data_IF_204993970133
#
_entry.id   IF_204993970133
#
_cell.length_a   1.000
_cell.length_b   1.000
_cell.length_c   1.000
_cell.angle_alpha   90.00
_cell.angle_beta   90.00
_cell.angle_gamma   90.00
#
_symmetry.space_group_name_H-M   'P 1'
#
loop_
_entity.id
_entity.type
_entity.pdbx_description
1 polymer ?
#
# COMPACT_ATOMS: atom_id res chain seq x y z
N UNK A 1 -52.37 -30.78 18.83
CA UNK A 1 -51.33 -30.37 18.00
C UNK A 1 -51.46 -28.66 18.41
N UNK A 2 -50.11 -28.44 19.33
CA UNK A 2 -49.36 -27.48 18.98
C UNK A 2 -47.69 -27.40 18.97
N UNK A 3 -47.24 -26.87 17.44
CA UNK A 3 -46.19 -27.30 16.94
C UNK A 3 -45.37 -25.57 17.93
N UNK A 4 -44.62 -26.20 18.78
CA UNK A 4 -43.36 -24.53 19.25
C UNK A 4 -42.16 -24.64 18.88
N UNK A 5 -41.70 -23.94 17.59
CA UNK A 5 -41.15 -23.57 17.39
C UNK A 5 -39.95 -23.15 18.10
N UNK A 6 -39.18 -23.78 18.77
CA UNK A 6 -38.27 -23.35 19.35
C UNK A 6 -37.02 -22.82 18.63
N UNK A 7 -36.71 -21.52 18.26
CA UNK A 7 -35.44 -20.70 17.58
C UNK A 7 -34.35 -21.13 18.37
N UNK A 8 -33.76 -23.11 18.19
CA UNK A 8 -32.35 -23.12 18.90
C UNK A 8 -31.24 -21.97 18.26
N UNK A 9 -31.02 -21.24 19.20
CA UNK A 9 -29.69 -20.13 18.91
C UNK A 9 -28.48 -21.08 18.16
N UNK A 10 -28.00 -21.08 17.08
CA UNK A 10 -27.03 -21.52 16.54
C UNK A 10 -25.62 -20.15 16.67
N UNK A 11 -25.23 -20.39 18.41
CA UNK A 11 -23.97 -20.11 18.57
C UNK A 11 -22.75 -21.15 17.64
N UNK A 12 -22.50 -20.96 16.12
CA UNK A 12 -21.27 -21.53 15.62
C UNK A 12 -20.50 -21.06 15.95
N UNK A 13 -19.46 -21.43 17.07
CA UNK A 13 -18.07 -21.42 17.64
C UNK A 13 -17.18 -22.19 16.84
N UNK A 14 -17.01 -21.14 15.83
CA UNK A 14 -16.02 -21.14 14.72
C UNK A 14 -14.60 -21.65 15.42
N UNK A 15 -14.01 -22.27 15.20
CA UNK A 15 -12.34 -22.40 16.23
C UNK A 15 -11.45 -21.76 15.02
N UNK A 16 -10.32 -20.99 15.41
CA UNK A 16 -9.25 -20.59 14.38
C UNK A 16 -9.35 -21.49 12.90
N UNK A 17 -9.01 -22.50 13.21
CA UNK A 17 -8.50 -23.45 12.45
C UNK A 17 -9.55 -23.55 11.11
N UNK A 18 -10.85 -23.54 11.39
CA UNK A 18 -12.02 -23.65 10.42
C UNK A 18 -12.25 -22.75 8.93
N UNK A 19 -11.82 -21.25 9.96
CA UNK A 19 -11.66 -19.51 9.57
C UNK A 19 -10.82 -19.95 8.33
N UNK A 20 -9.78 -20.31 8.64
CA UNK A 20 -8.33 -20.53 7.67
C UNK A 20 -7.93 -21.45 7.16
N UNK A 21 -9.42 -22.34 6.76
CA UNK A 21 -8.93 -23.06 5.52
C UNK A 21 -9.74 -22.92 4.44
N UNK A 22 -10.61 -22.25 3.76
CA UNK A 22 -11.08 -22.04 2.65
C UNK A 22 -9.90 -20.72 2.46
N UNK A 23 -8.89 -20.29 2.83
CA UNK A 23 -8.38 -19.43 2.53
C UNK A 23 -6.60 -20.17 1.98
N UNK A 24 -6.32 -21.23 2.64
CA UNK A 24 -5.02 -21.73 2.85
C UNK A 24 -5.50 -22.67 1.84
N UNK A 25 -6.62 -23.25 0.50
CA UNK A 25 -6.71 -24.14 -0.35
C UNK A 25 -6.42 -22.84 -1.71
N UNK A 26 -6.55 -21.74 -1.55
CA UNK A 26 -6.16 -20.44 -2.44
C UNK A 26 -4.99 -20.16 -2.64
N UNK A 27 -3.76 -20.77 -1.53
CA UNK A 27 -2.93 -20.24 -1.46
C UNK A 27 -2.29 -21.61 -1.95
N UNK A 28 -1.47 -20.81 -3.30
CA UNK A 28 -0.14 -22.10 -3.71
C UNK A 28 0.89 -22.30 -3.44
N UNK A 29 1.11 -23.16 -2.61
CA UNK A 29 2.17 -24.02 -1.37
C UNK A 29 3.52 -23.54 -1.67
N UNK A 30 3.62 -23.71 -2.94
CA UNK A 30 5.00 -23.24 -3.57
C UNK A 30 5.47 -22.05 -2.83
N UNK A 31 4.50 -20.84 -2.63
CA UNK A 31 4.97 -19.45 -2.19
C UNK A 31 5.31 -19.64 -0.63
N UNK A 32 4.95 -20.84 0.22
CA UNK A 32 5.38 -20.34 1.67
C UNK A 32 6.59 -21.12 1.81
N UNK A 33 7.65 -21.05 1.21
CA UNK A 33 8.92 -21.25 1.75
C UNK A 33 8.95 -20.23 2.69
N UNK A 34 7.99 -20.10 4.08
CA UNK A 34 8.26 -19.08 5.28
C UNK A 34 8.98 -20.18 6.07
N UNK A 35 10.29 -18.85 6.41
CA UNK A 35 11.24 -19.49 7.38
C UNK A 35 10.60 -19.52 8.76
N UNK A 36 10.84 -20.52 9.52
CA UNK A 36 9.49 -20.67 10.40
C UNK A 36 9.68 -19.39 11.91
N UNK A 37 10.75 -18.75 11.76
CA UNK A 37 11.09 -17.76 12.49
C UNK A 37 11.00 -15.87 11.96
N UNK A 38 10.36 -15.81 10.90
CA UNK A 38 10.14 -14.63 10.63
C UNK A 38 8.83 -13.71 11.58
N UNK A 39 9.12 -12.90 12.43
CA UNK A 39 8.14 -12.39 12.77
C UNK A 39 7.01 -11.87 11.88
N UNK A 40 5.50 -11.88 12.51
CA UNK A 40 4.67 -11.62 11.88
C UNK A 40 5.13 -9.72 11.15
N UNK A 41 5.19 -9.25 11.50
CA UNK A 41 6.11 -7.51 10.89
C UNK A 41 6.58 -8.09 9.91
N UNK A 42 8.16 -8.77 10.38
CA UNK A 42 8.83 -9.26 9.51
C UNK A 42 8.55 -9.75 7.50
N UNK A 43 7.23 -10.41 8.35
CA UNK A 43 6.82 -11.05 6.90
C UNK A 43 5.99 -10.51 6.03
N UNK A 44 5.10 -9.68 7.10
CA UNK A 44 4.47 -8.38 6.28
C UNK A 44 5.38 -7.59 5.21
N UNK A 45 6.56 -7.13 6.05
CA UNK A 45 7.40 -5.92 5.74
C UNK A 45 8.14 -7.14 4.16
N UNK A 46 8.18 -8.31 4.07
CA UNK A 46 8.97 -8.94 2.55
C UNK A 46 7.63 -9.23 1.94
N UNK A 47 6.79 -9.52 2.38
CA UNK A 47 5.29 -9.10 1.12
C UNK A 47 4.76 -7.71 0.46
N UNK A 48 4.88 -6.81 1.44
CA UNK A 48 4.79 -5.23 0.81
C UNK A 48 5.77 -4.21 1.29
N UNK A 49 6.77 -4.65 0.83
CA UNK A 49 7.81 -3.74 0.59
C UNK A 49 7.53 -1.82 0.73
N UNK A 50 6.18 -1.84 -0.34
CA UNK A 50 5.70 -0.51 -0.94
C UNK A 50 5.06 0.21 0.64
N UNK A 51 5.48 -0.45 1.67
CA UNK A 51 4.87 0.00 3.10
C UNK A 51 5.85 1.47 3.70
N UNK A 52 7.03 0.17 3.72
CA UNK A 52 8.41 0.80 4.18
C UNK A 52 8.79 1.84 3.46
N UNK A 53 8.65 2.29 2.47
CA UNK A 53 9.08 3.22 1.18
C UNK A 53 8.15 4.45 1.31
N UNK A 54 6.72 4.42 2.16
CA UNK A 54 5.79 5.02 2.31
C UNK A 54 6.09 5.68 3.38
N UNK A 55 6.38 5.24 4.41
CA UNK A 55 7.03 5.35 5.93
C UNK A 55 8.00 6.15 5.65
N UNK A 56 9.07 5.98 4.76
CA UNK A 56 10.57 6.48 4.53
C UNK A 56 10.10 7.47 4.22
N UNK A 57 9.46 7.97 3.18
CA UNK A 57 8.82 9.20 2.57
C UNK A 57 8.03 10.22 3.15
N UNK A 58 7.44 10.10 4.18
CA UNK A 58 7.04 10.36 5.06
C UNK A 58 8.07 11.46 6.35
N UNK A 59 8.59 10.33 6.63
CA UNK A 59 10.00 10.27 7.62
C UNK A 59 10.95 11.80 6.75
N UNK A 60 11.17 11.74 5.84
CA UNK A 60 11.57 12.74 4.83
C UNK A 60 10.96 14.29 4.85
N UNK A 61 9.76 13.93 4.57
CA UNK A 61 8.33 14.57 4.68
C UNK A 61 8.87 15.39 6.12
N UNK A 62 8.69 14.97 6.97
CA UNK A 62 8.76 15.30 8.25
C UNK A 62 10.25 16.20 8.84
N UNK A 63 10.62 15.23 8.16
CA UNK A 63 12.16 16.10 8.08
C UNK A 63 12.59 17.67 7.51
N UNK A 64 12.09 17.66 6.16
CA UNK A 64 12.04 18.88 5.60
C UNK A 64 11.12 20.07 5.86
N UNK A 65 9.79 19.58 6.76
CA UNK A 65 8.69 20.33 7.21
C UNK A 65 9.03 20.82 8.17
N UNK A 66 10.15 20.12 8.94
CA UNK A 66 10.56 20.69 11.01
C UNK A 66 9.07 20.82 11.63
N UNK A 67 9.35 21.99 11.87
CA UNK A 67 8.49 22.12 12.95
C UNK A 67 6.51 22.63 12.42
N UNK A 68 6.54 22.43 11.10
CA UNK A 68 5.25 23.06 10.09
C UNK A 68 4.76 21.25 10.56
N UNK A 69 5.60 20.32 10.52
CA UNK A 69 4.70 18.66 10.52
C UNK A 69 4.43 18.50 11.73
N UNK A 70 4.99 19.06 12.96
CA UNK A 70 3.77 18.55 14.30
C UNK A 70 2.75 19.69 14.37
N UNK A 71 2.11 20.10 12.97
CA UNK A 71 0.55 20.87 12.82
C UNK A 71 -0.09 19.97 12.05
N UNK A 72 0.46 19.09 11.63
CA UNK A 72 -0.37 17.71 10.81
C UNK A 72 -0.44 16.66 11.30
N UNK A 73 -1.61 15.80 11.40
CA UNK A 73 -1.41 14.45 11.30
C UNK A 73 -0.45 13.64 10.26
N UNK A 74 -0.34 12.08 10.91
CA UNK A 74 0.68 11.68 9.72
C UNK A 74 -0.24 11.51 8.39
N UNK A 75 -1.87 10.74 8.72
CA UNK A 75 -2.24 10.86 7.01
C UNK A 75 -2.70 12.03 6.71
N UNK A 76 -2.65 13.01 7.40
CA UNK A 76 -2.95 14.77 6.51
C UNK A 76 -1.74 14.94 5.94
N UNK A 77 -0.81 14.77 6.63
CA UNK A 77 0.98 14.90 5.78
C UNK A 77 1.19 14.08 4.70
N UNK A 78 0.62 12.86 4.58
CA UNK A 78 0.56 11.76 3.36
C UNK A 78 -0.23 12.36 2.54
N UNK A 79 -1.59 12.68 2.72
CA UNK A 79 -2.09 13.34 1.78
C UNK A 79 -1.44 14.62 1.20
N UNK A 80 -0.73 15.76 1.72
CA UNK A 80 -0.51 16.89 0.85
C UNK A 80 1.08 16.27 0.58
N UNK A 81 1.73 15.37 0.99
CA UNK A 81 2.65 14.97 -0.28
C UNK A 81 2.85 14.46 -1.32
N UNK A 82 1.76 13.17 -1.18
CA UNK A 82 0.99 12.61 -2.49
C UNK A 82 0.28 14.20 -4.02
N UNK A 83 -0.23 15.20 -2.85
CA UNK A 83 -0.76 16.25 -3.86
C UNK A 83 0.16 16.83 -4.29
N UNK A 84 1.54 17.00 -3.57
CA UNK A 84 2.29 18.17 -4.04
C UNK A 84 3.00 17.56 -4.99
N UNK A 85 3.32 16.39 -4.99
CA UNK A 85 4.16 15.33 -6.20
C UNK A 85 3.53 15.01 -6.84
N UNK A 86 1.88 15.12 -6.93
CA UNK A 86 1.26 15.36 -8.54
C UNK A 86 1.45 16.56 -9.31
N UNK A 87 1.43 17.86 -8.48
CA UNK A 87 1.29 19.20 -9.16
C UNK A 87 2.60 19.53 -9.70
N UNK A 88 3.72 18.83 -8.63
CA UNK A 88 5.00 18.71 -9.27
C UNK A 88 5.51 18.06 -10.48
N UNK A 89 5.45 16.75 -10.29
CA UNK A 89 5.25 15.56 -11.84
C UNK A 89 4.45 16.79 -12.96
N UNK A 90 2.97 17.04 -12.95
CA UNK A 90 2.11 17.21 -13.61
C UNK A 90 2.86 19.05 -14.18
N UNK A 91 3.38 19.43 -13.35
CA UNK A 91 3.98 21.13 -13.65
C UNK A 91 5.60 20.78 -14.55
N UNK A 92 6.35 19.86 -14.18
CA UNK A 92 7.34 19.25 -14.89
C UNK A 92 7.03 18.79 -16.27
N UNK A 93 5.99 18.03 -16.53
CA UNK A 93 5.54 17.47 -17.86
C UNK A 93 5.31 18.76 -18.53
N UNK A 94 4.68 19.53 -18.40
CA UNK A 94 3.83 20.87 -18.46
C UNK A 94 5.30 21.44 -19.08
N UNK A 95 6.04 21.56 -18.75
CA UNK A 95 7.12 22.43 -18.57
C UNK A 95 8.02 22.34 -19.60
N UNK A 96 8.04 20.63 -19.58
CA UNK A 96 8.80 19.62 -20.75
C UNK A 96 8.53 19.44 -22.05
N UNK A 97 7.30 19.70 -21.94
CA UNK A 97 6.49 19.53 -23.01
C UNK A 97 6.25 21.08 -23.59
N UNK A 98 6.34 21.94 -22.75
CA UNK A 98 6.97 23.43 -24.00
C UNK A 98 7.98 23.97 -24.55
N UNK A 99 8.71 23.01 -23.93
CA UNK A 99 10.70 22.92 -23.69
C UNK A 99 11.04 22.02 -25.12
N UNK A 100 10.34 21.00 -25.49
CA UNK A 100 10.34 19.78 -26.22
C UNK A 100 9.59 19.37 -26.78
N UNK A 101 8.87 20.46 -27.80
CA UNK A 101 7.70 20.45 -28.49
C UNK A 101 6.73 19.26 -29.06
N UNK A 102 6.20 19.53 -27.45
CA UNK A 102 4.86 18.25 -26.90
C UNK A 102 5.33 17.66 -26.39
N UNK A 103 6.64 16.90 -26.05
CA UNK A 103 6.97 15.83 -25.83
C UNK A 103 7.61 15.49 -24.13
N UNK A 104 7.98 15.17 -23.37
CA UNK A 104 8.18 14.92 -21.99
C UNK A 104 9.51 14.15 -22.26
N UNK A 105 10.47 14.27 -21.15
CA UNK A 105 11.86 14.01 -21.46
C UNK A 105 11.78 12.17 -21.36
N UNK A 106 10.87 11.86 -20.63
CA UNK A 106 10.98 10.44 -20.19
C UNK A 106 10.39 9.86 -21.77
N UNK A 107 9.21 10.32 -22.42
CA UNK A 107 9.40 9.99 -23.74
C UNK A 107 10.16 10.23 -24.89
N UNK A 108 10.51 11.35 -24.63
CA UNK A 108 12.23 11.08 -25.37
C UNK A 108 13.51 10.30 -25.44
N UNK A 109 13.39 9.82 -24.19
CA UNK A 109 14.47 8.91 -23.73
C UNK A 109 13.92 7.43 -23.78
N UNK A 110 12.97 6.83 -23.76
CA UNK A 110 11.92 5.85 -24.56
C UNK A 110 12.24 6.07 -26.38
N UNK A 111 12.13 6.71 -26.61
CA UNK A 111 12.28 7.22 -28.24
C UNK A 111 13.78 6.70 -28.93
N UNK A 112 14.52 7.18 -27.79
CA UNK A 112 16.36 7.45 -28.37
C UNK A 112 16.22 5.77 -27.49
N UNK A 113 15.88 5.12 -27.13
CA UNK A 113 16.44 3.73 -26.72
C UNK A 113 16.83 3.31 -24.92
N UNK A 114 16.54 4.53 -24.44
CA UNK A 114 16.59 4.51 -23.13
C UNK A 114 15.95 3.33 -22.02
N UNK A 115 16.54 2.77 -21.49
CA UNK A 115 16.14 1.11 -21.08
C UNK A 115 15.06 1.89 -19.65
#
# INVERSE_FOLDING_TARGET
>A
MPMSLELAHIQQAYTRQEILAPFVQVFDQSALKFKQNLTITESLDVMFPEQKRQDKDILKAKEALGELAKEFTELELKEIVTDVDFIVESWLDDFERDLFKGKTMKELLHEKGGL
#
